data_IF_579303268250
#
_entry.id   IF_579303268250
#
_cell.length_a   1.000
_cell.length_b   1.000
_cell.length_c   1.000
_cell.angle_alpha   90.00
_cell.angle_beta   90.00
_cell.angle_gamma   90.00
#
_symmetry.space_group_name_H-M   'P 1'
#
loop_
_entity.id
_entity.type
_entity.pdbx_description
1 polymer ?
#
# COMPACT_ATOMS: atom_id res chain seq x y z
N UNK A 1 10.51 -26.18 27.51
CA UNK A 1 11.77 -25.11 26.91
C UNK A 1 11.65 -23.62 27.26
N UNK A 2 13.04 -22.96 27.32
CA UNK A 2 13.34 -22.35 27.89
C UNK A 2 13.07 -20.75 27.35
N UNK A 3 12.35 -20.19 28.41
CA UNK A 3 12.08 -18.75 28.71
C UNK A 3 13.07 -17.98 27.61
N UNK A 4 14.10 -18.12 27.93
CA UNK A 4 15.35 -17.34 26.80
C UNK A 4 14.84 -17.46 25.20
N UNK A 5 14.70 -19.14 25.02
CA UNK A 5 14.71 -19.69 23.31
C UNK A 5 12.77 -18.78 23.20
N UNK A 6 12.03 -19.20 24.15
CA UNK A 6 10.70 -18.29 23.48
C UNK A 6 10.36 -16.56 23.36
N UNK A 7 11.96 -15.99 23.88
CA UNK A 7 11.68 -14.19 23.24
C UNK A 7 12.25 -14.39 22.54
N UNK A 8 13.32 -15.16 21.88
CA UNK A 8 14.60 -15.08 20.95
C UNK A 8 12.90 -15.36 19.40
N UNK A 9 12.14 -16.71 19.61
CA UNK A 9 11.57 -16.74 18.90
C UNK A 9 10.56 -16.40 18.38
N UNK A 10 10.07 -15.29 19.36
CA UNK A 10 8.94 -14.06 19.10
C UNK A 10 9.51 -12.89 18.64
N UNK A 11 10.96 -12.79 18.76
CA UNK A 11 11.15 -11.81 18.29
C UNK A 11 11.84 -11.92 16.76
N UNK A 12 11.88 -12.97 16.73
CA UNK A 12 12.13 -13.34 14.83
C UNK A 12 10.95 -12.98 14.09
N UNK A 13 10.13 -13.78 14.98
CA UNK A 13 8.67 -13.65 14.34
C UNK A 13 8.34 -12.58 14.01
N UNK A 14 8.44 -11.62 14.75
CA UNK A 14 8.04 -9.91 14.66
C UNK A 14 8.73 -9.21 13.43
N UNK A 15 10.21 -9.99 13.29
CA UNK A 15 10.90 -9.22 12.29
C UNK A 15 10.27 -10.15 10.66
N UNK A 16 10.26 -11.17 11.31
CA UNK A 16 9.42 -11.23 9.72
C UNK A 16 8.41 -10.91 9.68
N UNK A 17 7.70 -10.63 10.29
CA UNK A 17 6.21 -10.10 10.11
C UNK A 17 6.69 -8.63 9.53
N UNK A 18 6.95 -7.58 9.88
CA UNK A 18 7.51 -6.41 9.69
C UNK A 18 8.29 -6.72 8.38
N UNK A 19 9.27 -6.94 7.79
CA UNK A 19 10.11 -7.96 6.23
C UNK A 19 8.63 -7.27 5.30
N UNK A 20 6.90 -8.44 5.78
CA UNK A 20 6.56 -8.95 4.82
C UNK A 20 5.95 -7.72 4.79
N UNK A 21 5.52 -6.92 5.83
CA UNK A 21 4.57 -5.86 5.92
C UNK A 21 5.02 -4.05 5.16
N UNK A 22 6.89 -4.60 5.39
CA UNK A 22 7.60 -3.47 4.17
C UNK A 22 7.80 -3.95 2.80
N UNK A 23 7.81 -5.12 2.89
CA UNK A 23 7.66 -5.64 1.15
C UNK A 23 6.18 -4.91 0.60
N UNK A 24 4.85 -5.32 1.56
CA UNK A 24 3.71 -4.89 0.97
C UNK A 24 3.60 -3.28 0.89
N UNK A 25 4.26 -2.89 1.91
CA UNK A 25 4.51 -1.28 1.48
C UNK A 25 4.95 -0.45 0.36
N UNK A 26 6.08 -1.07 -0.04
CA UNK A 26 6.87 -0.50 -1.55
C UNK A 26 6.28 -0.80 -2.48
N UNK A 27 5.57 -2.65 -2.71
CA UNK A 27 4.48 -2.88 -3.49
C UNK A 27 3.37 -1.99 -3.87
N UNK A 28 2.51 -1.34 -2.68
CA UNK A 28 1.62 -0.29 -3.01
C UNK A 28 2.16 1.24 -3.57
N UNK A 29 2.92 1.25 -2.66
CA UNK A 29 3.52 2.56 -3.59
C UNK A 29 3.99 2.33 -4.93
N UNK A 30 4.60 1.36 -5.32
CA UNK A 30 4.48 1.02 -7.17
C UNK A 30 3.21 1.24 -7.76
N UNK A 31 1.97 0.53 -6.95
CA UNK A 31 0.81 0.74 -7.41
C UNK A 31 0.15 1.54 -7.19
N UNK A 32 0.58 2.96 -6.47
CA UNK A 32 -0.34 3.89 -6.62
C UNK A 32 0.66 4.79 -7.76
N UNK A 33 2.12 5.26 -8.05
CA UNK A 33 2.39 5.58 -9.07
C UNK A 33 2.11 5.79 -10.39
N UNK A 34 1.69 3.41 -10.79
CA UNK A 34 1.14 3.53 -11.78
C UNK A 34 -0.22 4.08 -12.18
N UNK A 35 -1.44 3.84 -10.94
CA UNK A 35 -2.32 4.45 -11.36
C UNK A 35 -2.17 5.59 -11.77
N UNK A 36 -1.79 6.13 -10.66
CA UNK A 36 -1.60 8.01 -11.12
C UNK A 36 -1.32 8.01 -12.31
N UNK A 37 -0.22 7.26 -13.01
CA UNK A 37 0.17 7.84 -14.75
C UNK A 37 -0.92 7.48 -15.54
N UNK A 38 -1.91 6.31 -15.00
CA UNK A 38 -2.70 6.05 -16.08
C UNK A 38 -3.99 6.90 -15.73
N UNK A 39 -4.56 7.15 -14.91
CA UNK A 39 -5.16 8.34 -14.43
C UNK A 39 -5.13 9.61 -15.60
N UNK A 40 -3.79 9.94 -15.11
CA UNK A 40 -2.89 11.16 -16.00
C UNK A 40 -3.34 11.04 -17.66
N UNK A 41 -2.60 9.64 -17.98
CA UNK A 41 -2.99 9.51 -19.43
C UNK A 41 -4.72 9.66 -19.92
N UNK A 42 -5.62 9.15 -18.80
CA UNK A 42 -7.07 9.20 -19.65
C UNK A 42 -7.41 10.75 -19.29
N UNK A 43 -6.94 11.69 -18.08
CA UNK A 43 -7.54 12.69 -18.24
C UNK A 43 -6.85 13.96 -19.46
N UNK A 44 -5.45 13.44 -19.75
CA UNK A 44 -4.50 14.21 -21.52
C UNK A 44 -5.20 14.08 -22.21
N UNK A 45 -5.89 13.20 -22.47
CA UNK A 45 -6.35 12.58 -23.97
C UNK A 45 -8.15 12.58 -23.61
N UNK A 46 -8.47 13.16 -22.52
CA UNK A 46 -10.11 13.47 -22.33
C UNK A 46 -10.79 13.59 -23.74
N UNK A 47 -10.23 14.76 -24.17
CA UNK A 47 -10.97 15.29 -25.15
C UNK A 47 -11.00 14.66 -27.20
N UNK A 48 -9.84 13.67 -26.84
CA UNK A 48 -10.03 13.17 -27.74
C UNK A 48 -10.67 11.49 -28.16
N UNK A 49 -11.22 11.09 -26.51
CA UNK A 49 -12.18 10.09 -26.47
C UNK A 49 -13.42 10.33 -27.13
N UNK A 50 -14.23 9.60 -27.87
CA UNK A 50 -15.62 9.54 -28.30
C UNK A 50 -16.43 9.63 -27.30
N UNK A 51 -16.35 8.57 -26.45
CA UNK A 51 -17.16 8.52 -25.27
C UNK A 51 -16.54 8.91 -24.07
N UNK A 52 -16.87 10.18 -23.91
CA UNK A 52 -16.84 11.31 -22.63
C UNK A 52 -16.73 10.33 -21.36
N UNK A 53 -18.38 9.98 -21.60
CA UNK A 53 -18.96 9.88 -20.22
C UNK A 53 -18.67 8.41 -19.12
N UNK A 54 -18.26 7.63 -20.07
CA UNK A 54 -17.53 6.50 -19.97
C UNK A 54 -16.23 6.74 -19.60
N UNK A 55 -15.25 7.14 -20.29
CA UNK A 55 -13.76 7.70 -19.50
C UNK A 55 -14.12 8.59 -18.23
N UNK A 56 -15.11 9.21 -17.80
CA UNK A 56 -14.91 9.67 -17.05
C UNK A 56 -15.28 9.11 -15.25
N UNK A 57 -16.16 8.26 -16.05
CA UNK A 57 -16.82 6.70 -14.98
C UNK A 57 -15.12 6.35 -14.75
N UNK A 58 -14.35 5.73 -15.67
CA UNK A 58 -13.05 4.91 -15.48
C UNK A 58 -12.15 6.29 -14.60
N UNK A 59 -12.36 7.45 -14.71
CA UNK A 59 -11.64 8.43 -14.35
C UNK A 59 -12.08 8.25 -12.79
N UNK A 60 -13.47 8.53 -12.69
CA UNK A 60 -13.58 7.95 -10.94
C UNK A 60 -13.58 7.27 -10.36
N UNK A 61 -13.06 5.90 -10.98
CA UNK A 61 -13.37 4.66 -10.29
C UNK A 61 -11.92 4.36 -10.16
N UNK A 62 -11.34 4.91 -11.10
CA UNK A 62 -9.70 4.98 -11.00
C UNK A 62 -9.42 5.40 -9.75
N UNK A 63 -9.96 7.06 -9.66
CA UNK A 63 -9.60 7.85 -8.36
C UNK A 63 -9.96 7.23 -7.04
N UNK A 64 -11.36 6.43 -7.01
CA UNK A 64 -11.95 5.91 -5.69
C UNK A 64 -10.85 4.69 -5.28
N UNK A 65 -10.41 3.67 -6.30
CA UNK A 65 -9.31 3.37 -5.75
C UNK A 65 -7.77 3.92 -5.71
N UNK A 66 -7.40 4.43 -6.07
CA UNK A 66 -6.08 4.92 -5.69
C UNK A 66 -6.04 5.91 -4.52
N UNK A 67 -7.55 6.19 -3.63
CA UNK A 67 -7.81 6.44 -2.11
C UNK A 67 -7.78 5.37 -1.32
N UNK A 68 -8.35 4.38 -1.59
CA UNK A 68 -8.04 2.96 -1.25
C UNK A 68 -7.41 2.32 -0.58
N UNK A 69 -6.27 2.83 -2.15
CA UNK A 69 -4.75 1.56 -1.79
C UNK A 69 -3.62 2.66 -1.11
N UNK A 70 -4.15 3.95 -1.85
CA UNK A 70 -3.14 4.79 -0.86
C UNK A 70 -3.85 4.70 1.14
N UNK A 71 -5.20 4.73 1.59
CA UNK A 71 -5.50 4.38 2.57
C UNK A 71 -4.98 3.43 3.22
N UNK A 72 -4.93 2.10 2.60
CA UNK A 72 -4.54 0.98 2.92
C UNK A 72 -2.80 0.97 3.47
N UNK A 73 -2.00 1.71 2.38
CA UNK A 73 -0.78 2.17 2.65
C UNK A 73 -0.15 2.85 3.98
N UNK A 74 -1.29 3.96 4.34
CA UNK A 74 -0.80 4.66 5.77
C UNK A 74 -1.15 3.63 6.81
N UNK A 75 -2.39 2.97 6.52
CA UNK A 75 -2.50 1.80 7.88
C UNK A 75 -1.38 0.63 8.05
N UNK A 76 -0.63 0.65 7.01
CA UNK A 76 0.43 -0.66 7.19
C UNK A 76 1.34 0.31 7.31
N UNK A 77 1.47 1.57 7.62
CA UNK A 77 3.11 2.60 7.72
C UNK A 77 2.59 2.26 9.42
N UNK A 78 1.34 2.81 9.99
CA UNK A 78 1.05 2.62 11.57
C UNK A 78 1.71 1.11 11.63
N UNK A 79 1.06 -0.04 11.61
CA UNK A 79 1.01 -1.40 11.62
C UNK A 79 2.76 -1.59 12.15
N UNK A 80 3.81 -1.47 10.92
CA UNK A 80 5.12 -1.25 11.20
C UNK A 80 5.97 -0.66 11.85
N UNK A 81 5.03 0.77 12.43
CA UNK A 81 5.68 1.52 13.18
C UNK A 81 5.36 1.17 14.57
N UNK A 82 4.14 0.28 14.81
CA UNK A 82 4.08 -0.78 16.61
C UNK A 82 4.54 -1.82 16.61
N UNK A 83 5.18 -2.19 15.34
CA UNK A 83 5.80 -3.55 15.37
C UNK A 83 7.61 -3.14 15.61
N UNK A 84 7.91 -2.11 15.21
CA UNK A 84 9.37 -1.64 15.39
C UNK A 84 9.38 -1.29 17.19
N UNK A 85 8.36 -0.26 17.23
CA UNK A 85 8.49 -0.13 18.94
C UNK A 85 7.90 -1.47 19.83
N UNK A 86 7.58 -2.57 19.36
CA UNK A 86 7.22 -3.64 19.91
C UNK A 86 8.76 -4.45 20.13
N UNK A 87 9.90 -3.87 19.54
CA UNK A 87 11.02 -5.19 18.77
C UNK A 87 12.13 -4.23 19.74
N UNK A 88 11.99 -2.61 19.43
CA UNK A 88 13.21 -1.76 20.47
C UNK A 88 13.11 -1.92 21.80
N UNK A 89 11.78 -2.28 22.53
CA UNK A 89 11.34 -2.40 23.62
C UNK A 89 11.93 -4.07 24.12
#
# INVERSE_FOLDING_TARGET
>A
MDEKQLKIEKKKLLIEQAKVIEGQRRTLVLVIIALGGAISTLILNFNSYQNKDLVLTFIGLSLFLLALVSFISIKLWFELEQIKKRTIK
#
